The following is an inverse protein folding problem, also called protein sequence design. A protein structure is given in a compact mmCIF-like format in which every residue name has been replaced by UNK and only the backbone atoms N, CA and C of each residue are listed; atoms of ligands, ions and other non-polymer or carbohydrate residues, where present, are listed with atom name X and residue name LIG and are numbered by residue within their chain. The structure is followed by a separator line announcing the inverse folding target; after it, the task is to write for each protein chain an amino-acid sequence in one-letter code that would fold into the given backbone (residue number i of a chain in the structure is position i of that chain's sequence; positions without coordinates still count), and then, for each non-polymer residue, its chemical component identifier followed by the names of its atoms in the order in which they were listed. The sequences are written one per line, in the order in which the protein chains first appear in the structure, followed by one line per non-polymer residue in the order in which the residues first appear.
data_IF_728545206515
#
_entry.id   IF_728545206515
#
_cell.length_a   1.000
_cell.length_b   1.000
_cell.length_c   1.000
_cell.angle_alpha   90.00
_cell.angle_beta   90.00
_cell.angle_gamma   90.00
#
_symmetry.space_group_name_H-M   'P 1'
#
loop_
_entity.id
_entity.type
_entity.pdbx_description
1 polymer ?
#
# COMPACT_ATOMS: atom_id res chain seq x y z
N UNK A 1 -1.06 -7.82 12.95
CA UNK A 1 0.18 -7.71 12.46
C UNK A 1 0.91 -6.76 13.20
N UNK A 2 0.14 -5.46 13.08
CA UNK A 2 0.82 -4.19 13.68
C UNK A 2 0.50 -4.30 15.53
N UNK A 3 -0.93 -4.25 15.63
CA UNK A 3 -1.26 -4.08 17.08
C UNK A 3 -1.79 -2.79 17.38
N UNK A 4 -1.89 -2.06 15.86
CA UNK A 4 -2.33 -0.63 15.97
C UNK A 4 -3.84 -0.62 16.27
N UNK A 5 -3.98 0.66 17.02
CA UNK A 5 -5.36 0.74 16.96
C UNK A 5 -5.99 1.15 15.87
N UNK A 6 -6.86 0.63 15.14
CA UNK A 6 -7.56 1.29 13.60
C UNK A 6 -9.04 1.80 13.75
N UNK A 7 -9.09 2.96 13.60
CA UNK A 7 -10.69 3.39 13.70
C UNK A 7 -10.90 3.92 11.82
N UNK A 8 -11.98 2.68 11.48
CA UNK A 8 -12.40 2.85 9.77
C UNK A 8 -13.80 3.95 9.96
N UNK A 9 -13.76 5.27 9.01
CA UNK A 9 -14.98 6.18 8.75
C UNK A 9 -15.05 5.75 7.84
N UNK A 10 -16.23 5.48 7.31
CA UNK A 10 -17.03 5.23 6.19
C UNK A 10 -17.07 6.85 5.66
N UNK A 11 -16.41 6.98 3.92
CA UNK A 11 -17.19 8.08 3.09
C UNK A 11 -17.77 7.64 2.09
N UNK A 12 -18.87 8.62 1.91
CA UNK A 12 -20.06 8.62 0.47
C UNK A 12 -18.98 9.09 -0.48
N UNK A 13 -19.50 8.38 -1.70
CA UNK A 13 -18.96 8.61 -3.63
C UNK A 13 -18.51 9.81 -3.75
N UNK A 14 -19.72 10.67 -3.14
CA UNK A 14 -19.27 12.25 -3.46
C UNK A 14 -17.79 12.75 -2.68
N UNK A 15 -17.51 12.46 -1.55
CA UNK A 15 -16.54 12.96 -0.31
C UNK A 15 -15.57 12.34 -1.04
N UNK A 16 -15.32 11.02 -1.27
CA UNK A 16 -14.46 10.27 -1.37
C UNK A 16 -14.20 10.79 -3.03
N UNK A 17 -14.52 11.09 -4.13
CA UNK A 17 -14.56 12.03 -5.58
C UNK A 17 -14.34 12.78 -5.06
N UNK A 18 -14.14 14.05 -4.45
CA UNK A 18 -13.74 15.33 -3.74
C UNK A 18 -11.89 15.21 -3.04
N UNK A 19 -11.59 14.35 -2.28
CA UNK A 19 -10.78 14.13 -1.51
C UNK A 19 -9.59 13.34 -3.04
N UNK A 20 -10.47 12.91 -3.62
CA UNK A 20 -9.11 11.73 -4.59
C UNK A 20 -8.76 13.44 -5.79
N UNK A 21 -9.61 14.24 -5.99
CA UNK A 21 -9.38 15.32 -7.09
C UNK A 21 -8.28 16.06 -6.24
N UNK A 22 -8.66 16.64 -4.64
CA UNK A 22 -7.77 17.50 -4.10
C UNK A 22 -5.73 17.31 -3.46
N UNK A 23 -6.33 15.79 -3.14
CA UNK A 23 -4.87 14.60 -2.89
C UNK A 23 -3.95 14.35 -3.95
N UNK A 24 -5.12 14.46 -5.56
CA UNK A 24 -4.06 14.27 -6.57
C UNK A 24 -3.43 15.72 -6.93
N UNK A 25 -4.03 16.67 -6.60
CA UNK A 25 -3.05 17.92 -6.85
C UNK A 25 -1.42 18.08 -5.73
N UNK A 26 -1.58 17.60 -5.10
CA UNK A 26 -0.69 17.73 -3.92
C UNK A 26 0.03 17.15 -4.13
N UNK A 27 1.19 17.56 -4.23
CA UNK A 27 2.71 17.04 -3.97
C UNK A 27 3.36 15.67 -3.71
N UNK A 28 3.55 14.97 -4.74
CA UNK A 28 3.88 13.52 -4.36
C UNK A 28 2.07 12.74 -4.44
N UNK A 29 1.35 13.20 -4.99
CA UNK A 29 -0.29 12.46 -5.46
C UNK A 29 -0.38 11.24 -4.01
N UNK A 30 -0.52 11.87 -2.87
CA UNK A 30 -1.00 10.72 -1.97
C UNK A 30 -1.94 9.55 -2.56
N UNK A 31 -3.16 10.24 -2.80
CA UNK A 31 -4.38 9.83 -3.59
C UNK A 31 -4.85 10.19 -4.89
N UNK A 32 -5.18 9.60 -5.75
CA UNK A 32 -5.24 9.95 -7.60
C UNK A 32 -7.12 9.58 -7.82
N UNK A 33 -7.55 10.09 -8.72
CA UNK A 33 -8.63 9.68 -8.85
C UNK A 33 -8.67 8.48 -9.94
N UNK A 34 -7.05 8.11 -10.17
CA UNK A 34 -6.92 7.26 -10.93
C UNK A 34 -7.18 5.81 -9.52
N UNK A 35 -6.84 6.25 -8.53
CA UNK A 35 -6.65 5.00 -7.39
C UNK A 35 -7.92 5.29 -6.47
N UNK A 36 -8.96 5.89 -6.76
CA UNK A 36 -9.97 6.10 -6.74
C UNK A 36 -11.26 5.07 -7.46
N UNK A 37 -10.30 5.62 -8.67
CA UNK A 37 -11.22 4.30 -9.38
C UNK A 37 -11.33 2.46 -9.59
N UNK A 38 -9.51 2.78 -9.30
CA UNK A 38 -9.23 1.45 -9.17
C UNK A 38 -9.68 0.37 -7.97
N UNK A 39 -10.19 1.22 -6.69
CA UNK A 39 -10.74 0.76 -5.52
C UNK A 39 -12.14 0.16 -5.66
N UNK A 40 -12.61 0.60 -6.57
CA UNK A 40 -14.36 0.52 -6.53
C UNK A 40 -14.25 -1.21 -7.13
N UNK A 41 -13.28 -1.45 -7.81
CA UNK A 41 -13.14 -2.99 -8.17
C UNK A 41 -12.15 -3.80 -7.69
N UNK A 42 -12.57 -5.16 -7.26
CA UNK A 42 -11.57 -6.06 -6.96
C UNK A 42 -10.88 -6.56 -8.25
N UNK A 43 -9.62 -6.02 -8.09
CA UNK A 43 -8.45 -6.78 -8.76
C UNK A 43 -7.80 -7.96 -8.42
N UNK A 44 -8.61 -8.33 -8.50
CA UNK A 44 -8.13 -10.08 -7.77
C UNK A 44 -8.64 -11.32 -9.39
N UNK A 45 -7.26 -12.06 -9.15
CA UNK A 45 -7.24 -13.15 -10.09
C UNK A 45 -8.34 -14.56 -9.41
N UNK A 46 -8.89 -14.79 -9.94
CA UNK A 46 -10.02 -16.05 -9.84
C UNK A 46 -9.29 -17.67 -9.83
N UNK A 47 -7.98 -17.38 -10.40
CA UNK A 47 -7.46 -18.64 -10.65
C UNK A 47 -5.73 -18.27 -10.19
N UNK A 48 -5.15 -18.91 -9.05
CA UNK A 48 -3.29 -18.53 -9.04
C UNK A 48 -2.73 -19.77 -9.63
N UNK A 49 -2.22 -18.36 -10.82
CA UNK A 49 -1.12 -19.47 -11.49
C UNK A 49 0.17 -19.56 -10.84
N UNK A 50 0.54 -18.51 -9.28
CA UNK A 50 2.15 -19.29 -9.11
C UNK A 50 2.47 -20.39 -8.63
N UNK A 51 1.32 -21.54 -8.61
CA UNK A 51 1.88 -22.91 -8.55
C UNK A 51 2.15 -23.64 -9.54
N UNK A 52 1.61 -23.06 -10.74
CA UNK A 52 1.84 -23.54 -12.39
C UNK A 52 3.35 -22.92 -12.74
N UNK A 53 4.09 -21.64 -11.91
CA UNK A 53 5.10 -21.58 -12.13
C UNK A 53 6.55 -22.01 -10.85
N UNK A 54 6.04 -23.00 -10.55
CA UNK A 54 6.67 -23.58 -9.26
C UNK A 54 7.17 -22.54 -8.52
N UNK A 55 6.58 -21.69 -7.91
CA UNK A 55 6.23 -20.59 -6.76
C UNK A 55 5.34 -21.06 -6.17
N UNK A 56 5.98 -21.51 -4.62
CA UNK A 56 4.91 -21.66 -3.31
C UNK A 56 4.58 -19.78 -2.96
N UNK A 57 3.46 -19.57 -2.92
CA UNK A 57 2.96 -18.03 -2.59
C UNK A 57 3.26 -17.80 -0.55
N UNK A 58 3.90 -16.80 -0.44
CA UNK A 58 3.93 -16.47 0.72
C UNK A 58 3.02 -15.45 1.37
N UNK A 59 2.21 -15.74 2.29
CA UNK A 59 1.05 -15.04 2.92
C UNK A 59 1.59 -13.83 3.47
N UNK A 60 0.73 -12.88 3.40
CA UNK A 60 1.31 -11.42 3.20
C UNK A 60 1.29 -11.59 4.76
N UNK A 61 1.17 -11.79 5.71
CA UNK A 61 1.25 -11.83 7.32
C UNK A 61 2.30 -12.33 7.36
N UNK A 62 2.91 -12.90 6.62
CA UNK A 62 4.19 -13.71 7.22
C UNK A 62 5.50 -12.42 6.70
N UNK A 63 5.21 -11.49 5.61
CA UNK A 63 6.33 -10.48 5.31
C UNK A 63 5.89 -9.05 5.70
N UNK A 64 4.91 -8.65 5.94
CA UNK A 64 4.15 -7.36 6.51
C UNK A 64 4.86 -6.64 7.38
N UNK A 65 4.94 -7.90 8.73
CA UNK A 65 5.46 -7.51 10.38
C UNK A 65 7.22 -6.27 9.84
N UNK A 66 7.67 -7.35 9.04
CA UNK A 66 9.00 -7.00 8.41
C UNK A 66 9.26 -5.78 7.82
N UNK A 67 8.38 -5.37 6.48
CA UNK A 67 8.57 -4.28 6.18
C UNK A 67 8.00 -3.19 7.07
N UNK A 68 7.09 -2.80 8.09
CA UNK A 68 6.19 -2.11 8.69
C UNK A 68 6.88 -1.38 9.71
N UNK A 69 7.39 -3.04 10.42
CA UNK A 69 7.94 -2.42 12.30
C UNK A 69 9.43 -2.14 12.06
N UNK A 70 10.42 -1.92 10.78
CA UNK A 70 11.53 -1.89 11.37
C UNK A 70 12.15 -3.28 11.67
N UNK A 71 11.57 -4.35 11.71
CA UNK A 71 12.27 -5.40 12.56
C UNK A 71 13.47 -5.94 11.64
N UNK A 72 13.79 -5.39 10.36
CA UNK A 72 14.76 -5.97 9.59
C UNK A 72 16.20 -5.34 9.97
N UNK A 73 17.19 -5.93 9.77
CA UNK A 73 18.57 -5.48 9.62
C UNK A 73 18.81 -4.77 8.62
N UNK A 74 18.05 -4.64 7.57
CA UNK A 74 18.04 -4.30 6.25
C UNK A 74 16.95 -2.63 6.49
N UNK A 75 16.21 -2.75 7.77
CA UNK A 75 15.27 -1.31 7.35
C UNK A 75 16.24 0.09 7.83
N UNK A 76 17.07 -0.38 8.27
CA UNK A 76 18.54 0.64 8.62
C UNK A 76 18.73 1.54 7.48
N UNK A 77 19.05 0.75 6.50
CA UNK A 77 18.80 1.60 4.58
C UNK A 77 18.12 2.17 3.93
N UNK A 78 17.17 1.87 4.29
CA UNK A 78 16.35 2.81 4.18
C UNK A 78 16.80 3.94 4.22
N UNK A 79 16.66 4.17 5.67
CA UNK A 79 17.00 6.02 6.06
C UNK A 79 18.15 6.25 5.19
N UNK A 80 19.43 5.78 5.35
CA UNK A 80 20.21 6.07 3.95
C UNK A 80 20.08 6.51 2.89
N UNK A 81 19.40 5.87 1.87
CA UNK A 81 18.73 5.55 0.77
C UNK A 81 18.06 7.03 0.91
N UNK A 82 17.26 7.61 2.06
CA UNK A 82 16.59 8.78 2.43
C UNK A 82 17.36 9.87 2.48
N UNK A 83 18.55 9.59 2.58
CA UNK A 83 19.70 11.01 2.78
C UNK A 83 20.30 10.85 1.51
N UNK A 84 20.50 10.09 0.96
CA UNK A 84 21.11 9.95 -0.74
C UNK A 84 20.32 10.48 -1.64
N UNK A 85 18.99 10.67 -1.64
CA UNK A 85 17.77 11.14 -2.42
C UNK A 85 17.78 12.77 -2.38
N UNK A 86 18.64 13.54 -1.18
CA UNK A 86 18.75 14.89 -0.89
C UNK A 86 19.56 15.50 -1.46
N UNK A 87 21.31 14.66 -1.81
CA UNK A 87 22.26 15.32 -2.20
C UNK A 87 22.20 15.38 -3.79
#
# INVERSE_FOLDING_TARGET
LLQLKCHIYGLNDSLSRLQAKVLGLVPGKPFSMDNYYALQHDSVCADNALPTLGITPTPIAATVPAYLAGRNARGHYQGFRRQSRRA
#
